data_IF_390058444610
#
_entry.id   IF_390058444610
#
_cell.length_a   1.000
_cell.length_b   1.000
_cell.length_c   1.000
_cell.angle_alpha   90.00
_cell.angle_beta   90.00
_cell.angle_gamma   90.00
#
_symmetry.space_group_name_H-M   'P 1'
#
loop_
_entity.id
_entity.type
_entity.pdbx_description
1 polymer ?
#
# COMPACT_ATOMS: atom_id res chain seq x y z
N UNK A 1 22.91 35.70 41.40
CA UNK A 1 23.61 33.49 41.54
C UNK A 1 22.48 32.98 41.98
N UNK A 2 22.05 33.14 43.21
CA UNK A 2 20.56 32.11 44.28
C UNK A 2 19.47 31.52 43.15
N UNK A 3 18.90 32.79 42.65
CA UNK A 3 17.78 32.77 41.98
C UNK A 3 18.05 32.63 40.59
N UNK A 4 18.99 32.79 39.49
CA UNK A 4 19.59 31.46 38.85
C UNK A 4 19.87 30.41 39.09
N UNK A 5 20.09 29.76 39.97
CA UNK A 5 20.29 28.53 40.51
C UNK A 5 19.02 27.73 40.99
N UNK A 6 17.87 28.38 41.16
CA UNK A 6 16.76 27.75 41.33
C UNK A 6 16.07 27.46 40.38
N UNK A 7 15.71 28.87 39.86
CA UNK A 7 15.19 28.87 37.92
C UNK A 7 15.31 27.61 37.64
N UNK A 8 16.77 27.58 37.10
CA UNK A 8 17.88 26.71 36.43
C UNK A 8 17.46 25.29 36.68
N UNK A 9 17.14 24.87 38.41
CA UNK A 9 16.17 23.44 39.12
C UNK A 9 15.26 23.41 38.75
N UNK A 10 14.25 24.25 39.02
CA UNK A 10 13.06 23.51 38.87
C UNK A 10 12.90 23.92 37.16
N UNK A 11 13.50 24.44 36.58
CA UNK A 11 13.41 24.58 34.93
C UNK A 11 13.63 22.84 34.43
N UNK A 12 15.14 22.26 35.08
CA UNK A 12 15.42 21.26 35.06
C UNK A 12 14.51 19.81 35.42
N UNK A 13 13.98 20.57 36.95
CA UNK A 13 12.93 19.16 37.47
C UNK A 13 11.72 19.10 36.19
N UNK A 14 10.92 20.42 35.59
CA UNK A 14 9.85 20.45 34.81
C UNK A 14 10.22 19.89 33.70
N UNK A 15 11.29 20.05 32.74
CA UNK A 15 11.78 19.05 31.53
C UNK A 15 11.51 17.91 32.19
N UNK A 16 12.63 17.36 32.89
CA UNK A 16 12.57 15.61 33.27
C UNK A 16 11.31 15.21 33.31
N UNK A 17 10.55 16.22 34.33
CA UNK A 17 9.03 15.07 34.42
C UNK A 17 8.42 15.41 33.19
N UNK A 18 8.13 16.61 32.69
CA UNK A 18 7.20 16.15 31.23
C UNK A 18 8.38 15.25 30.34
N UNK A 19 9.52 15.05 30.27
CA UNK A 19 10.77 13.60 29.39
C UNK A 19 9.73 12.20 30.01
N UNK A 20 9.42 12.28 31.51
CA UNK A 20 9.04 10.78 32.19
C UNK A 20 7.49 10.40 31.99
N UNK A 21 6.87 11.64 32.20
CA UNK A 21 5.35 11.77 31.44
C UNK A 21 5.51 11.29 30.05
N UNK A 22 6.19 11.82 29.10
CA UNK A 22 6.21 11.24 27.59
C UNK A 22 6.37 10.05 27.43
N UNK A 23 7.40 9.98 28.36
CA UNK A 23 7.81 8.22 28.03
C UNK A 23 6.99 7.19 28.68
N UNK A 24 6.74 7.32 30.09
CA UNK A 24 4.95 6.56 30.24
C UNK A 24 4.23 6.57 29.35
N UNK A 25 3.30 7.60 29.12
CA UNK A 25 2.82 7.70 28.05
C UNK A 25 3.02 6.53 26.77
N UNK A 26 4.36 7.22 25.79
CA UNK A 26 4.30 5.94 24.45
C UNK A 26 4.19 4.93 25.38
N UNK A 27 4.66 4.30 26.66
CA UNK A 27 5.19 2.92 26.83
C UNK A 27 3.20 2.17 26.82
N UNK A 28 2.64 2.91 28.07
CA UNK A 28 1.21 2.49 28.07
C UNK A 28 0.54 2.80 26.45
N UNK A 29 0.97 3.29 25.25
CA UNK A 29 0.68 3.75 24.49
C UNK A 29 1.17 2.54 23.33
N UNK A 30 1.76 1.94 23.69
CA UNK A 30 2.38 0.99 22.63
C UNK A 30 1.81 -0.23 21.97
N UNK A 31 0.67 -0.54 22.61
CA UNK A 31 -0.61 -1.62 22.64
C UNK A 31 -1.56 -1.38 22.35
N UNK A 32 -2.43 0.12 21.86
CA UNK A 32 -3.23 0.22 22.09
C UNK A 32 -4.45 -0.52 21.18
N UNK A 33 -5.30 -1.24 21.44
CA UNK A 33 -6.39 -2.15 21.47
C UNK A 33 -7.98 -0.92 20.00
N UNK A 34 -7.70 -1.54 19.64
CA UNK A 34 -9.00 -1.26 17.97
C UNK A 34 -10.21 -2.21 18.14
N UNK A 35 -10.90 -1.36 18.45
CA UNK A 35 -12.34 -2.78 17.86
C UNK A 35 -12.40 -1.84 16.65
N UNK A 36 -12.80 -3.01 15.71
CA UNK A 36 -12.95 -3.01 14.33
C UNK A 36 -14.18 -4.52 13.68
N UNK A 37 -14.95 -4.80 12.72
CA UNK A 37 -16.02 -5.48 12.53
C UNK A 37 -14.41 -6.38 11.73
N UNK A 38 -15.39 -7.81 12.34
CA UNK A 38 -14.96 -8.77 11.48
C UNK A 38 -15.65 -9.33 10.33
N UNK A 39 -15.26 -9.10 8.85
CA UNK A 39 -16.27 -9.25 7.94
C UNK A 39 -16.76 -10.62 7.63
N UNK A 40 -18.17 -10.65 7.18
CA UNK A 40 -18.34 -12.58 7.14
C UNK A 40 -17.37 -13.03 5.79
N UNK A 41 -16.41 -13.05 5.83
CA UNK A 41 -15.93 -13.42 4.44
C UNK A 41 -14.75 -14.72 4.32
N UNK A 42 -15.28 -16.14 3.79
CA UNK A 42 -15.14 -17.28 3.74
C UNK A 42 -14.22 -17.25 2.60
N UNK A 43 -13.10 -18.44 2.78
CA UNK A 43 -12.25 -18.92 1.60
C UNK A 43 -13.19 -19.76 0.74
N UNK A 44 -13.34 -20.19 -0.34
CA UNK A 44 -13.73 -21.00 -1.09
C UNK A 44 -12.48 -22.06 -2.04
N UNK A 45 -13.33 -23.38 -2.21
CA UNK A 45 -12.07 -24.08 -2.57
C UNK A 45 -12.48 -24.09 -4.35
N UNK A 46 -13.37 -23.41 -4.60
CA UNK A 46 -14.17 -23.35 -6.06
C UNK A 46 -12.90 -22.64 -7.10
N UNK A 47 -12.12 -23.50 -7.89
CA UNK A 47 -11.30 -23.04 -8.98
C UNK A 47 -11.22 -21.72 -9.61
N UNK A 48 -12.53 -21.41 -10.08
CA UNK A 48 -12.67 -19.73 -10.37
C UNK A 48 -12.30 -18.77 -9.39
N UNK A 49 -12.80 -18.97 -8.28
CA UNK A 49 -12.93 -18.18 -7.25
C UNK A 49 -11.29 -17.76 -7.09
N UNK A 50 -10.72 -18.96 -6.51
CA UNK A 50 -8.85 -19.23 -6.57
C UNK A 50 -8.28 -18.78 -7.79
N UNK A 51 -8.85 -18.78 -9.18
CA UNK A 51 -7.96 -18.14 -10.36
C UNK A 51 -8.62 -16.68 -10.09
N UNK A 52 -9.32 -16.36 -9.80
CA UNK A 52 -9.64 -14.73 -9.57
C UNK A 52 -8.35 -14.15 -8.47
N UNK A 53 -8.46 -15.09 -7.38
CA UNK A 53 -7.93 -14.58 -6.39
C UNK A 53 -6.18 -14.64 -6.70
N UNK A 54 -5.64 -15.04 -7.28
CA UNK A 54 -4.22 -15.71 -7.88
C UNK A 54 -3.88 -13.97 -8.82
N UNK A 55 -5.24 -13.87 -9.68
CA UNK A 55 -5.20 -13.23 -11.03
C UNK A 55 -5.13 -11.81 -9.80
N UNK A 56 -5.75 -11.20 -8.96
CA UNK A 56 -5.51 -10.10 -8.48
C UNK A 56 -4.24 -10.01 -7.23
N UNK A 57 -3.89 -11.24 -6.50
CA UNK A 57 -2.74 -10.99 -5.75
C UNK A 57 -1.39 -10.85 -6.62
N UNK A 58 -1.24 -11.39 -8.03
CA UNK A 58 0.04 -11.26 -8.87
C UNK A 58 -0.40 -10.24 -9.68
N UNK A 59 -1.39 -9.72 -9.99
CA UNK A 59 -1.83 -8.55 -11.21
C UNK A 59 -2.26 -7.41 -10.54
N UNK A 60 -3.81 -6.79 -10.42
CA UNK A 60 -3.88 -5.56 -9.88
C UNK A 60 -3.90 -4.89 -8.53
N UNK A 61 -3.96 -6.09 -7.77
CA UNK A 61 -3.55 -6.37 -6.15
C UNK A 61 -2.54 -6.08 -5.91
N UNK A 62 -0.89 -6.26 -6.80
CA UNK A 62 0.12 -5.86 -6.77
C UNK A 62 0.73 -6.99 -5.48
N UNK A 63 0.26 -7.55 -4.53
CA UNK A 63 0.55 -8.31 -3.54
C UNK A 63 2.21 -9.25 -3.58
N UNK A 64 2.13 -9.72 -5.02
CA UNK A 64 3.70 -10.17 -4.73
C UNK A 64 5.13 -9.13 -5.57
N UNK A 65 4.45 -8.08 -5.73
CA UNK A 65 5.44 -7.05 -5.49
C UNK A 65 6.02 -6.61 -3.68
N UNK A 66 5.33 -6.90 -3.43
CA UNK A 66 5.89 -7.12 -1.74
C UNK A 66 6.68 -8.24 -0.72
N UNK A 67 5.43 -9.46 -1.62
CA UNK A 67 5.28 -10.74 -0.65
C UNK A 67 6.27 -11.12 -1.09
N UNK A 68 6.67 -11.48 -2.59
CA UNK A 68 7.11 -12.13 -3.21
C UNK A 68 8.59 -12.79 -2.19
N UNK A 69 9.27 -14.19 -2.49
CA UNK A 69 10.63 -14.38 -1.96
C UNK A 69 11.70 -12.91 -2.13
N UNK A 70 12.72 -12.90 -1.31
CA UNK A 70 13.84 -11.91 -1.67
C UNK A 70 14.76 -12.25 -3.49
N UNK A 71 15.05 -11.45 -4.31
CA UNK A 71 15.87 -11.92 -5.34
C UNK A 71 14.61 -12.35 -6.89
N UNK A 72 13.43 -12.81 -6.38
CA UNK A 72 12.87 -13.35 -6.73
C UNK A 72 12.04 -12.30 -8.18
N UNK A 73 12.23 -11.26 -7.69
CA UNK A 73 11.50 -10.14 -8.82
C UNK A 73 12.03 -10.46 -10.40
N UNK A 74 13.06 -10.91 -10.92
CA UNK A 74 13.29 -11.36 -12.13
C UNK A 74 12.71 -12.69 -12.85
N UNK A 75 11.98 -13.75 -12.25
CA UNK A 75 11.02 -14.41 -12.23
C UNK A 75 9.23 -13.84 -12.50
N UNK A 76 9.35 -13.16 -11.50
CA UNK A 76 7.67 -11.96 -11.67
C UNK A 76 8.07 -11.38 -13.20
N UNK A 77 9.15 -10.60 -13.36
CA UNK A 77 9.48 -10.10 -14.75
C UNK A 77 9.20 -10.77 -15.70
N UNK A 78 9.24 -12.19 -15.67
CA UNK A 78 8.89 -13.26 -16.74
C UNK A 78 7.67 -13.50 -17.29
N UNK A 79 6.73 -13.28 -15.75
CA UNK A 79 5.29 -13.62 -15.77
C UNK A 79 5.26 -15.34 -14.76
N UNK A 80 6.15 -15.54 -14.69
CA UNK A 80 5.66 -16.38 -13.40
C UNK A 80 5.38 -16.39 -12.15
N UNK A 81 4.91 -17.04 -11.48
CA UNK A 81 4.12 -16.99 -9.79
C UNK A 81 5.64 -17.60 -9.04
N UNK A 82 5.72 -16.64 -7.80
CA UNK A 82 6.76 -16.86 -6.89
C UNK A 82 5.90 -16.76 -5.59
N UNK A 83 6.81 -17.80 -4.66
CA UNK A 83 5.84 -17.91 -3.71
C UNK A 83 5.54 -16.60 -2.47
N UNK A 84 4.73 -16.21 -1.58
CA UNK A 84 4.47 -15.32 -1.42
C UNK A 84 5.17 -15.24 -0.22
N UNK A 85 6.41 -15.71 -0.01
CA UNK A 85 6.82 -15.85 1.92
C UNK A 85 7.14 -14.74 2.55
N UNK A 86 7.40 -13.56 1.80
CA UNK A 86 7.92 -12.06 2.52
C UNK A 86 9.36 -12.00 2.41
N UNK A 87 10.27 -11.13 3.22
CA UNK A 87 11.15 -11.07 4.16
C UNK A 87 11.69 -9.42 3.71
N UNK A 88 10.92 -9.07 2.47
CA UNK A 88 11.70 -7.92 1.99
C UNK A 88 11.26 -6.34 3.06
N UNK A 89 12.82 -5.87 3.57
CA UNK A 89 12.47 -4.50 4.16
C UNK A 89 12.23 -3.27 3.58
N UNK A 90 11.40 -2.61 4.32
CA UNK A 90 11.11 -1.43 4.16
C UNK A 90 11.34 -0.51 5.39
N UNK A 91 13.08 0.16 4.94
CA UNK A 91 13.54 0.64 5.97
C UNK A 91 13.16 2.19 5.54
N UNK A 92 11.96 2.70 6.59
CA UNK A 92 11.45 4.10 6.94
C UNK A 92 12.28 4.89 8.02
N UNK A 93 12.39 6.43 8.16
CA UNK A 93 13.08 7.14 9.00
C UNK A 93 12.43 6.33 10.24
N UNK A 94 11.73 6.21 10.75
CA UNK A 94 10.42 5.58 11.88
C UNK A 94 10.75 4.29 12.52
N UNK A 95 11.39 3.27 11.52
CA UNK A 95 11.31 1.86 11.68
C UNK A 95 11.95 1.17 10.09
N UNK A 96 12.33 -0.02 10.85
CA UNK A 96 11.98 -1.00 9.92
C UNK A 96 11.02 -1.93 9.45
N UNK A 97 10.35 -2.68 8.87
CA UNK A 97 9.26 -2.62 8.66
C UNK A 97 9.54 -3.86 7.40
N UNK A 98 9.61 -5.45 7.93
CA UNK A 98 9.86 -6.43 6.93
C UNK A 98 7.96 -7.19 6.41
N UNK A 99 8.20 -7.10 5.13
CA UNK A 99 6.77 -7.91 4.78
C UNK A 99 6.81 -9.33 4.99
N UNK A 100 5.61 -9.74 5.58
CA UNK A 100 5.18 -10.64 6.01
C UNK A 100 4.85 -11.83 5.17
N UNK A 101 5.21 -13.27 5.95
CA UNK A 101 5.07 -14.55 4.91
C UNK A 101 3.43 -14.60 4.70
N UNK A 102 2.37 -14.47 3.64
CA UNK A 102 1.41 -14.48 3.50
C UNK A 102 0.95 -15.99 3.04
N UNK A 103 1.58 -16.84 2.86
CA UNK A 103 1.41 -18.42 2.44
C UNK A 103 1.01 -19.24 3.73
N UNK A 104 -0.19 -19.96 3.35
CA UNK A 104 -1.16 -20.43 4.35
C UNK A 104 -0.22 -21.48 5.88
N UNK A 105 1.38 -21.15 5.57
CA UNK A 105 2.76 -22.40 6.26
C UNK A 105 1.83 -21.75 7.88
N UNK A 106 1.68 -22.66 8.73
CA UNK A 106 0.64 -22.63 10.41
C UNK A 106 1.93 -22.66 11.30
N UNK A 107 3.48 -21.92 11.10
CA UNK A 107 4.19 -21.57 11.42
C UNK A 107 4.59 -19.98 11.98
N UNK A 108 5.20 -19.99 10.27
CA UNK A 108 5.64 -18.79 9.70
C UNK A 108 4.69 -17.71 9.18
N UNK A 109 3.46 -18.62 8.41
CA UNK A 109 2.76 -17.17 7.48
C UNK A 109 1.48 -17.50 8.45
N UNK A 110 0.11 -17.60 7.39
CA UNK A 110 -1.12 -17.27 7.69
C UNK A 110 -1.77 -18.11 7.98
N UNK A 111 -1.06 -18.92 8.10
CA UNK A 111 -2.38 -20.44 8.64
C UNK A 111 -2.57 -20.77 9.69
N UNK A 112 -2.44 -19.80 10.77
CA UNK A 112 -3.61 -19.88 11.99
C UNK A 112 -4.33 -18.78 12.28
N UNK A 113 -3.81 -17.90 11.45
CA UNK A 113 -5.45 -16.82 10.99
C UNK A 113 -6.78 -17.32 10.24
N UNK A 114 -7.54 -17.03 11.10
CA UNK A 114 -8.95 -17.21 10.38
C UNK A 114 -9.18 -16.27 9.11
N UNK A 115 -10.16 -16.49 8.23
CA UNK A 115 -10.55 -15.93 7.44
C UNK A 115 -10.72 -14.17 7.36
N UNK A 116 -11.53 -14.63 8.56
CA UNK A 116 -12.75 -13.02 8.93
C UNK A 116 -11.48 -12.55 9.62
N UNK A 117 -10.34 -12.67 10.23
CA UNK A 117 -8.80 -12.17 10.38
C UNK A 117 -8.14 -11.59 9.51
N UNK A 118 -8.26 -12.38 8.09
CA UNK A 118 -6.97 -11.71 7.33
C UNK A 118 -8.19 -10.45 6.36
N UNK A 119 -9.22 -10.51 6.25
CA UNK A 119 -10.48 -9.89 5.92
C UNK A 119 -10.51 -8.19 6.83
N UNK A 120 -10.34 -8.65 8.10
CA UNK A 120 -10.46 -7.45 8.93
C UNK A 120 -9.02 -6.93 8.54
N UNK A 121 -7.89 -7.61 8.61
CA UNK A 121 -6.62 -6.97 8.57
C UNK A 121 -6.98 -6.06 7.04
N UNK A 122 -7.32 -6.75 6.13
CA UNK A 122 -7.30 -5.90 4.76
C UNK A 122 -8.52 -4.72 4.76
N UNK A 123 -9.40 -5.48 5.60
CA UNK A 123 -10.36 -3.92 5.62
C UNK A 123 -10.63 -2.85 6.10
N UNK A 124 -9.29 -2.97 7.54
CA UNK A 124 -9.74 -2.32 8.34
C UNK A 124 -8.21 -1.98 9.23
N UNK A 125 -7.26 -2.83 8.92
CA UNK A 125 -5.94 -2.09 9.34
C UNK A 125 -5.66 -2.72 10.48
N UNK A 126 -6.03 -3.95 11.38
CA UNK A 126 -6.64 -3.67 12.55
C UNK A 126 -6.24 -5.73 12.27
N UNK A 127 -5.03 -6.09 13.67
CA UNK A 127 -4.40 -7.11 13.63
C UNK A 127 -5.73 -8.37 14.48
N UNK A 128 -5.69 -9.54 14.33
CA UNK A 128 -6.80 -10.40 15.63
C UNK A 128 -6.11 -9.87 16.80
N UNK A 129 -5.35 -9.40 17.59
CA UNK A 129 -4.80 -8.72 18.99
C UNK A 129 -5.85 -7.38 19.10
N UNK A 130 -5.78 -6.88 17.95
CA UNK A 130 -6.97 -5.41 18.11
C UNK A 130 -5.92 -4.37 17.89
N UNK A 131 -4.48 -4.69 17.65
CA UNK A 131 -3.35 -3.74 17.29
C UNK A 131 -3.43 -2.96 15.99
N UNK A 132 -3.47 -1.94 15.73
CA UNK A 132 -3.48 -1.27 14.12
C UNK A 132 -1.77 -1.40 12.96
N UNK A 133 -2.25 -1.42 12.33
CA UNK A 133 -0.51 -1.36 11.36
C UNK A 133 -0.82 -0.10 10.52
N UNK A 134 0.69 -0.15 10.00
CA UNK A 134 0.80 1.07 9.01
C UNK A 134 0.13 0.47 7.74
N UNK A 135 -0.70 1.27 7.12
CA UNK A 135 -1.73 0.80 5.82
C UNK A 135 -0.96 1.38 4.53
N UNK A 136 0.08 0.12 4.58
CA UNK A 136 0.18 0.28 3.15
C UNK A 136 -0.19 -1.22 2.18
N UNK A 137 -1.66 -1.48 2.78
CA UNK A 137 -2.11 -2.36 1.98
C UNK A 137 -3.92 -1.91 1.83
N UNK A 138 -4.04 -0.88 1.12
CA UNK A 138 -5.06 0.31 1.07
C UNK A 138 -6.14 -0.84 0.68
N UNK A 139 -6.98 -1.89 0.86
CA UNK A 139 -7.97 -2.49 0.29
C UNK A 139 -9.25 -2.49 0.91
N UNK A 140 -9.64 -0.98 2.11
CA UNK A 140 -10.68 -1.20 2.35
C UNK A 140 -11.91 -1.05 1.70
N UNK A 141 -11.96 -0.31 0.54
CA UNK A 141 -13.01 -0.46 0.05
C UNK A 141 -13.03 -1.81 -1.57
N UNK A 142 -12.31 -2.65 -1.52
CA UNK A 142 -12.23 -3.82 -2.37
C UNK A 142 -13.80 -4.58 -1.82
N UNK A 143 -14.36 -5.03 -2.98
CA UNK A 143 -15.59 -5.60 -2.54
C UNK A 143 -15.04 -7.42 -1.96
N UNK A 144 -16.73 -7.64 -1.36
CA UNK A 144 -15.96 -8.71 -0.80
C UNK A 144 -16.04 -10.47 -1.33
N UNK A 145 -16.57 -10.29 -2.87
CA UNK A 145 -16.05 -10.83 -3.53
C UNK A 145 -14.72 -11.48 -4.26
N UNK A 146 -14.23 -9.92 -4.49
CA UNK A 146 -12.35 -9.68 -4.80
C UNK A 146 -11.68 -9.69 -3.30
N UNK A 147 -12.15 -9.79 -2.00
CA UNK A 147 -11.38 -10.09 -0.79
C UNK A 147 -11.44 -11.98 -0.56
N UNK A 148 -12.84 -11.95 -0.64
CA UNK A 148 -12.91 -13.50 -0.62
C UNK A 148 -12.25 -14.30 -1.90
N UNK A 149 -11.95 -13.87 -3.17
CA UNK A 149 -10.83 -14.69 -4.27
C UNK A 149 -9.47 -14.18 -3.65
N UNK A 150 -9.26 -13.54 -3.23
CA UNK A 150 -7.97 -13.07 -2.89
C UNK A 150 -7.38 -13.82 -1.10
N UNK A 151 -8.67 -14.36 -0.32
CA UNK A 151 -8.32 -14.97 0.72
C UNK A 151 -8.48 -16.61 0.33
N UNK A 152 -9.01 -16.79 -0.91
CA UNK A 152 -9.43 -18.05 -1.35
C UNK A 152 -7.50 -18.54 -2.00
N UNK A 153 -7.70 -18.11 -3.27
CA UNK A 153 -5.92 -17.73 -3.33
C UNK A 153 -4.95 -17.94 -2.47
N UNK A 154 -4.75 -16.93 -1.37
CA UNK A 154 -3.55 -17.17 -0.24
C UNK A 154 -3.86 -18.85 0.45
N UNK A 155 -4.92 -18.96 0.87
CA UNK A 155 -4.98 -20.38 1.19
C UNK A 155 -4.65 -21.74 0.55
N UNK A 156 -4.93 -21.15 -0.72
CA UNK A 156 -4.61 -22.79 -1.67
C UNK A 156 -2.81 -22.62 -2.07
N UNK A 157 -2.05 -21.80 -1.86
CA UNK A 157 -0.80 -21.94 -2.08
C UNK A 157 -0.32 -22.52 -1.24
N UNK A 158 0.98 -23.16 -2.05
CA UNK A 158 1.71 -24.37 -1.14
C UNK A 158 2.00 -23.67 0.35
N UNK A 159 2.18 -24.29 1.46
CA UNK A 159 2.64 -24.07 2.29
C UNK A 159 4.17 -23.65 2.22
N UNK A 160 4.70 -22.51 2.81
CA UNK A 160 6.29 -22.40 2.84
C UNK A 160 6.37 -21.79 4.51
N UNK A 161 7.80 -22.63 4.93
CA UNK A 161 8.15 -22.22 6.29
C UNK A 161 8.96 -21.36 5.97
N UNK A 162 8.86 -20.13 6.50
CA UNK A 162 9.47 -19.14 6.30
C UNK A 162 9.64 -17.98 7.26
N UNK A 163 10.29 -17.52 8.44
CA UNK A 163 10.70 -16.75 9.31
C UNK A 163 10.90 -15.39 8.82
N UNK A 164 10.23 -14.53 8.88
CA UNK A 164 10.48 -13.22 8.67
C UNK A 164 10.89 -12.67 9.60
N UNK A 165 12.29 -11.52 10.36
CA UNK A 165 12.41 -10.86 11.09
C UNK A 165 11.28 -9.86 11.73
N UNK A 166 11.27 -9.53 12.88
CA UNK A 166 10.22 -8.73 13.72
C UNK A 166 10.54 -7.33 13.25
N UNK A 167 9.48 -6.58 13.34
CA UNK A 167 9.54 -4.72 12.83
C UNK A 167 10.98 -4.28 13.77
N UNK A 168 11.03 -3.74 13.53
CA UNK A 168 12.44 -2.52 14.94
C UNK A 168 11.57 -1.16 14.61
N UNK A 169 11.15 -1.21 15.67
CA UNK A 169 10.73 0.12 15.82
C UNK A 169 11.62 1.27 16.28
N UNK A 170 11.91 2.09 15.80
CA UNK A 170 12.96 3.07 16.61
C UNK A 170 12.47 4.12 17.87
N UNK A 171 13.17 4.68 18.37
CA UNK A 171 12.56 5.98 19.28
C UNK A 171 11.35 6.85 18.97
N UNK A 172 11.74 7.41 17.80
CA UNK A 172 10.63 8.49 16.98
C UNK A 172 9.31 7.32 16.93
N UNK A 173 9.64 6.52 16.19
CA UNK A 173 8.75 5.40 15.79
C UNK A 173 7.75 4.68 16.41
N UNK A 174 8.57 4.70 17.66
CA UNK A 174 7.62 4.63 19.15
C UNK A 174 6.64 5.72 19.59
N UNK A 175 7.16 6.95 19.15
CA UNK A 175 5.97 8.11 19.53
C UNK A 175 5.34 8.00 18.59
N UNK A 176 5.76 7.73 17.07
CA UNK A 176 4.45 7.79 16.00
C UNK A 176 3.30 6.67 16.09
N UNK A 177 3.80 5.33 16.65
CA UNK A 177 2.74 4.71 17.03
C UNK A 177 2.15 5.16 17.66
N UNK A 178 2.84 5.65 19.06
CA UNK A 178 1.25 5.83 20.11
C UNK A 178 0.49 6.82 19.57
N UNK A 179 0.52 7.40 19.16
CA UNK A 179 -0.20 8.77 18.86
C UNK A 179 -0.88 8.96 17.07
N UNK A 180 -0.55 8.57 16.36
CA UNK A 180 -0.47 8.78 15.01
C UNK A 180 -0.93 7.38 14.04
N UNK A 181 -0.71 6.14 14.68
CA UNK A 181 -0.85 5.14 13.62
C UNK A 181 -2.67 4.82 14.65
N UNK A 182 -3.55 5.21 13.34
CA UNK A 182 -4.82 4.33 13.99
C UNK A 182 -5.85 3.28 12.81
N UNK A 183 -6.50 2.63 12.92
CA UNK A 183 -7.43 1.73 11.91
C UNK A 183 -7.84 2.77 11.08
N UNK A 184 -7.90 2.14 9.75
CA UNK A 184 -8.51 2.66 8.48
C UNK A 184 -10.08 2.07 8.52
N UNK A 185 -10.52 2.62 7.30
CA UNK A 185 -11.71 2.09 7.11
C UNK A 185 -12.33 2.27 5.89
N UNK A 186 -13.35 1.47 5.43
CA UNK A 186 -14.10 1.93 4.57
C UNK A 186 -14.37 3.25 4.16
N UNK A 187 -14.40 4.06 2.78
CA UNK A 187 -14.72 5.32 2.95
C UNK A 187 -16.22 5.57 2.85
N UNK A 188 -16.72 3.99 1.95
CA UNK A 188 -18.02 3.87 1.51
C UNK A 188 -18.69 2.76 1.76
N UNK A 189 -20.06 2.10 1.78
CA UNK A 189 -20.35 1.36 2.18
C UNK A 189 -20.15 0.48 1.09
N UNK A 190 -19.30 -0.90 1.79
CA UNK A 190 -18.46 -1.83 0.81
C UNK A 190 -19.78 -2.86 0.33
N UNK A 191 -19.27 -2.62 -1.10
CA UNK A 191 -20.07 -3.36 -1.84
C UNK A 191 -19.68 -4.83 -1.78
N UNK A 192 -20.70 -6.07 -2.08
CA UNK A 192 -20.50 -7.42 -2.25
C UNK A 192 -20.16 -8.30 -3.84
N UNK A 193 -20.31 -7.44 -4.34
CA UNK A 193 -19.47 -7.61 -5.68
C UNK A 193 -19.78 -5.96 -6.73
N UNK A 194 -19.01 -6.00 -8.05
CA UNK A 194 -18.97 -5.09 -8.79
C UNK A 194 -18.91 -5.93 -10.45
N UNK A 195 -19.84 -5.69 -11.19
CA UNK A 195 -19.53 -6.28 -12.42
C UNK A 195 -18.51 -5.81 -13.15
N UNK A 196 -17.75 -6.71 -13.90
CA UNK A 196 -15.87 -6.59 -14.60
C UNK A 196 -16.59 -6.57 -15.81
N UNK A 197 -16.71 -5.18 -16.25
CA UNK A 197 -16.69 -4.29 -17.53
C UNK A 197 -15.85 -3.62 -17.86
N UNK A 198 -16.25 -2.67 -19.18
CA UNK A 198 -15.20 -1.10 -19.68
C UNK A 198 -15.70 -0.20 -19.11
N UNK A 199 -16.17 -0.38 -18.01
CA UNK A 199 -17.61 1.11 -17.76
C UNK A 199 -16.29 1.47 -16.53
N UNK A 200 -16.59 2.86 -16.96
CA UNK A 200 -15.45 4.06 -15.92
C UNK A 200 -15.60 3.67 -14.08
N UNK A 201 -17.19 2.58 -14.17
CA UNK A 201 -17.47 2.10 -12.83
C UNK A 201 -16.84 1.37 -11.93
N UNK A 202 -16.25 0.45 -13.47
CA UNK A 202 -15.32 -0.55 -12.80
C UNK A 202 -13.78 -0.05 -12.37
N UNK A 203 -13.49 0.34 -13.84
CA UNK A 203 -12.14 1.88 -13.63
C UNK A 203 -12.15 2.60 -12.71
N UNK A 204 -12.96 2.70 -12.20
CA UNK A 204 -13.16 3.98 -10.89
C UNK A 204 -12.64 2.29 -9.24
N UNK A 205 -13.02 1.65 -9.39
CA UNK A 205 -12.89 0.51 -8.30
C UNK A 205 -11.83 -0.23 -8.46
N UNK A 206 -11.42 -0.43 -9.59
CA UNK A 206 -9.52 -0.81 -9.97
C UNK A 206 -8.96 0.19 -9.14
N UNK A 207 -8.96 1.54 -9.91
CA UNK A 207 -7.77 2.53 -9.70
C UNK A 207 -7.34 3.11 -8.37
N UNK A 208 -8.64 2.71 -7.10
CA UNK A 208 -9.07 3.55 -5.47
C UNK A 208 -9.06 2.57 -4.47
N UNK A 209 -9.25 1.53 -5.36
CA UNK A 209 -9.56 -0.28 -4.32
C UNK A 209 -8.70 -1.17 -4.10
N UNK A 210 -8.01 -2.00 -5.36
CA UNK A 210 -7.28 -2.74 -5.50
C UNK A 210 -5.79 -2.39 -5.96
N UNK A 211 -5.83 -1.46 -7.44
CA UNK A 211 -4.28 -1.09 -7.86
C UNK A 211 -4.03 0.05 -7.19
N UNK A 212 -4.68 0.70 -5.97
CA UNK A 212 -4.32 1.87 -5.81
C UNK A 212 -3.56 2.54 -6.36
N UNK A 213 -4.14 3.14 -7.79
CA UNK A 213 -3.75 3.97 -8.53
C UNK A 213 -3.70 5.14 -8.04
N UNK A 214 -4.85 5.94 -7.56
CA UNK A 214 -4.56 7.13 -7.01
C UNK A 214 -3.64 7.40 -5.56
N UNK A 215 -3.57 6.40 -4.94
CA UNK A 215 -2.37 6.38 -3.55
C UNK A 215 -1.38 6.70 -4.10
N UNK A 216 -0.49 6.36 -5.20
CA UNK A 216 0.77 7.19 -5.72
C UNK A 216 0.60 8.36 -6.73
N UNK A 217 -0.57 8.15 -7.59
CA UNK A 217 -0.77 8.99 -8.53
C UNK A 217 -1.38 10.57 -8.45
N UNK A 218 -1.18 11.03 -6.64
CA UNK A 218 -1.59 12.40 -5.98
C UNK A 218 -0.52 12.75 -4.90
N UNK A 219 -0.40 13.77 -5.17
CA UNK A 219 0.59 13.87 -4.34
C UNK A 219 0.65 13.99 -2.86
N UNK A 220 1.46 13.76 -1.64
CA UNK A 220 1.20 13.77 -0.44
C UNK A 220 2.19 14.51 0.31
N UNK A 221 1.81 14.74 1.60
CA UNK A 221 2.46 14.96 2.70
C UNK A 221 3.12 14.43 3.25
N UNK A 222 4.34 14.50 3.41
CA UNK A 222 5.52 13.51 3.91
C UNK A 222 5.37 13.50 5.30
N UNK A 223 4.84 14.56 6.27
CA UNK A 223 4.77 14.66 7.52
C UNK A 223 3.17 14.01 8.04
N UNK A 224 2.05 14.14 7.59
CA UNK A 224 0.85 13.98 7.97
C UNK A 224 0.30 12.42 6.85
N UNK A 225 0.99 12.22 5.69
CA UNK A 225 0.58 11.24 4.90
C UNK A 225 -0.32 12.05 3.82
N UNK A 226 -1.10 12.84 4.32
CA UNK A 226 -2.52 13.25 3.65
C UNK A 226 -2.38 13.26 2.01
N UNK A 227 -3.32 13.64 1.60
CA UNK A 227 -3.67 13.60 0.25
C UNK A 227 -3.47 15.02 -0.25
N UNK A 228 -2.78 15.76 -1.11
CA UNK A 228 -2.52 17.15 -1.19
C UNK A 228 -3.18 17.49 -3.01
N UNK A 229 -3.88 18.04 -2.96
CA UNK A 229 -4.17 18.37 -4.18
C UNK A 229 -5.82 17.32 -4.58
N UNK A 230 -6.01 17.54 -5.76
CA UNK A 230 -6.93 16.71 -6.66
C UNK A 230 -6.37 15.55 -7.16
N UNK A 231 -7.47 14.22 -6.47
CA UNK A 231 -6.77 12.86 -6.86
C UNK A 231 -6.42 12.47 -8.33
N UNK A 232 -5.25 12.04 -8.69
CA UNK A 232 -4.90 11.71 -9.88
C UNK A 232 -3.83 12.93 -10.20
N UNK A 233 -3.40 14.55 -9.52
CA UNK A 233 -2.69 14.93 -10.50
C UNK A 233 -0.89 14.77 -10.53
N UNK A 234 -0.93 13.69 -9.89
CA UNK A 234 0.65 13.82 -9.98
C UNK A 234 1.11 14.45 -8.53
N UNK A 235 2.98 14.55 -9.12
CA UNK A 235 4.03 15.27 -8.15
C UNK A 235 4.10 14.43 -6.89
N UNK A 236 3.96 13.35 -6.49
CA UNK A 236 4.24 12.61 -5.16
C UNK A 236 5.92 12.32 -5.26
N UNK A 237 6.51 12.51 -4.62
CA UNK A 237 8.32 11.43 -4.73
C UNK A 237 8.14 10.48 -4.58
N UNK A 238 8.33 9.54 -5.37
CA UNK A 238 8.57 7.72 -4.45
C UNK A 238 10.31 8.07 -5.25
N UNK A 239 10.81 7.21 -3.93
CA UNK A 239 12.65 6.80 -4.19
C UNK A 239 12.37 5.63 -5.32
N UNK A 240 13.74 5.95 -5.80
CA UNK A 240 14.37 4.83 -6.94
C UNK A 240 14.37 3.62 -6.73
N UNK A 241 13.96 2.68 -7.46
CA UNK A 241 13.90 0.86 -6.78
C UNK A 241 15.87 0.38 -6.96
N UNK A 242 16.20 1.26 -8.08
CA UNK A 242 17.94 0.98 -8.51
C UNK A 242 18.41 1.78 -7.49
N UNK A 243 18.58 3.13 -7.20
CA UNK A 243 18.72 4.37 -6.49
C UNK A 243 18.40 5.04 -5.65
N UNK A 244 17.97 4.24 -4.68
CA UNK A 244 16.94 5.15 -4.08
C UNK A 244 17.98 6.55 -2.91
N UNK A 245 19.09 6.33 -3.55
CA UNK A 245 19.94 7.40 -2.63
C UNK A 245 20.21 8.49 -2.79
N UNK A 246 20.31 8.58 -4.42
CA UNK A 246 20.50 9.71 -5.24
C UNK A 246 19.25 10.09 -6.35
N UNK A 247 18.38 9.31 -6.15
CA UNK A 247 17.58 9.23 -6.87
C UNK A 247 15.86 9.34 -6.95
N UNK A 248 15.22 10.42 -7.00
CA UNK A 248 13.76 10.15 -6.51
C UNK A 248 12.94 9.65 -8.11
N UNK A 249 11.52 9.33 -7.72
CA UNK A 249 10.53 9.22 -9.16
C UNK A 249 9.51 10.14 -8.77
N UNK A 250 8.79 11.52 -9.61
CA UNK A 250 8.42 12.02 -9.67
C UNK A 250 6.79 11.29 -10.33
N UNK A 251 5.58 11.32 -9.88
CA UNK A 251 4.14 10.55 -10.46
C UNK A 251 3.86 11.52 -11.59
N UNK A 252 3.29 11.23 -12.46
CA UNK A 252 3.02 11.79 -13.16
C UNK A 252 1.56 12.39 -13.03
N UNK A 253 1.27 13.21 -13.53
CA UNK A 253 -0.59 13.72 -13.51
C UNK A 253 -1.23 12.93 -14.76
N UNK A 254 -1.89 12.40 -13.97
CA UNK A 254 -2.98 11.31 -15.00
C UNK A 254 -4.17 11.54 -15.32
N UNK A 255 -4.69 13.35 -14.91
CA UNK A 255 -5.94 13.47 -15.01
C UNK A 255 -5.86 14.32 -16.79
N UNK A 256 -7.06 14.46 -17.09
CA UNK A 256 -7.24 14.34 -19.06
C UNK A 256 -6.81 16.27 -19.05
N UNK A 257 -5.74 17.09 -18.60
CA UNK A 257 -5.19 18.26 -18.41
C UNK A 257 -4.50 18.27 -19.51
N UNK A 258 -5.16 19.17 -20.90
CA UNK A 258 -4.31 19.28 -22.12
C UNK A 258 -2.93 19.74 -22.32
N UNK A 259 -2.33 20.32 -20.53
CA UNK A 259 -1.41 20.95 -20.97
C UNK A 259 -0.13 20.21 -20.05
N UNK A 260 -0.59 19.70 -18.92
CA UNK A 260 -0.07 18.92 -17.98
C UNK A 260 -0.21 17.18 -17.84
N UNK A 261 -1.40 16.71 -18.30
CA UNK A 261 -1.73 15.46 -18.15
C UNK A 261 -1.16 14.48 -18.96
N UNK A 262 -0.36 13.48 -18.41
CA UNK A 262 0.28 12.93 -19.02
C UNK A 262 0.06 12.19 -20.33
N UNK A 263 -1.54 11.45 -19.82
CA UNK A 263 -2.37 10.86 -20.82
C UNK A 263 -3.22 11.27 -21.54
N UNK A 264 -3.34 12.50 -21.88
CA UNK A 264 -4.14 13.82 -23.04
C UNK A 264 -3.74 13.29 -23.98
N UNK A 265 -4.41 13.30 -25.05
CA UNK A 265 -4.23 12.90 -26.45
C UNK A 265 -3.97 11.14 -26.66
N UNK A 266 -3.59 10.52 -25.68
CA UNK A 266 -3.67 9.16 -25.71
C UNK A 266 -4.74 8.27 -25.91
N UNK A 267 -5.18 7.86 -27.25
CA UNK A 267 -5.81 6.38 -27.11
C UNK A 267 -6.13 5.71 -26.59
N UNK A 268 -6.84 4.89 -25.84
CA UNK A 268 -7.20 3.57 -25.18
C UNK A 268 -6.36 2.50 -25.99
N UNK A 269 -5.96 2.25 -27.03
CA UNK A 269 -5.19 1.16 -27.30
C UNK A 269 -3.60 1.39 -26.95
N UNK A 270 -3.04 2.89 -27.18
CA UNK A 270 -1.87 3.24 -26.43
C UNK A 270 -1.75 3.03 -25.06
N UNK A 271 -2.85 2.96 -23.78
CA UNK A 271 -2.95 3.11 -22.83
C UNK A 271 -2.39 1.64 -22.47
N UNK A 272 -3.50 0.77 -23.12
CA UNK A 272 -3.33 -0.78 -22.83
C UNK A 272 -1.97 -1.34 -23.34
N UNK A 273 -1.37 -0.47 -24.48
CA UNK A 273 0.18 -1.23 -24.93
C UNK A 273 1.04 -0.60 -23.79
N UNK A 274 0.76 0.38 -23.67
CA UNK A 274 1.93 1.34 -22.52
C UNK A 274 2.01 0.22 -21.06
N UNK A 275 0.96 -0.80 -20.61
CA UNK A 275 1.06 -1.78 -19.61
C UNK A 275 1.90 -2.70 -20.12
N UNK A 276 1.37 -3.16 -21.47
CA UNK A 276 2.17 -4.60 -22.03
C UNK A 276 3.51 -4.31 -22.21
N UNK A 277 4.16 -3.20 -22.57
CA UNK A 277 5.49 -2.97 -22.18
C UNK A 277 6.52 -3.02 -21.00
N UNK A 278 5.16 -3.07 -19.93
CA UNK A 278 5.99 -3.68 -18.46
C UNK A 278 6.83 -1.85 -18.12
N UNK A 279 7.72 -2.53 -17.77
CA UNK A 279 9.06 -1.36 -16.75
C UNK A 279 10.17 -1.02 -18.06
N UNK A 280 9.79 0.80 -18.45
CA UNK A 280 10.67 1.21 -19.49
C UNK A 280 11.37 1.83 -18.74
N UNK A 281 11.03 2.46 -17.55
CA UNK A 281 11.81 3.60 -16.82
C UNK A 281 12.62 2.64 -15.66
N UNK A 282 13.99 2.23 -15.73
CA UNK A 282 14.25 1.60 -14.69
C UNK A 282 14.33 2.15 -13.45
N UNK A 283 13.95 3.29 -12.84
CA UNK A 283 14.06 3.83 -11.70
C UNK A 283 12.95 3.40 -11.17
N UNK A 284 11.68 3.55 -11.49
CA UNK A 284 10.35 3.24 -11.37
C UNK A 284 9.97 2.53 -10.30
N UNK A 285 8.90 2.91 -9.41
CA UNK A 285 8.17 1.99 -8.20
C UNK A 285 7.56 1.24 -8.57
N UNK A 286 7.05 2.06 -9.89
CA UNK A 286 5.37 1.33 -10.40
C UNK A 286 5.46 -0.06 -10.36
N UNK A 287 4.28 -0.86 -9.71
CA UNK A 287 4.35 -2.27 -10.17
C UNK A 287 4.02 -2.61 -11.55
N UNK A 288 4.94 -2.12 -12.53
CA UNK A 288 5.04 -3.25 -14.04
C UNK A 288 4.89 -4.44 -13.99
N UNK A 289 5.17 -5.44 -13.08
CA UNK A 289 5.35 -7.08 -13.36
C UNK A 289 3.91 -6.74 -13.26
N UNK A 290 3.15 -6.83 -12.13
CA UNK A 290 1.22 -7.27 -12.16
C UNK A 290 0.94 -6.46 -12.53
N UNK A 291 1.16 -5.19 -13.22
CA UNK A 291 0.02 -4.24 -14.16
C UNK A 291 0.02 -4.90 -15.27
N UNK A 292 0.85 -5.30 -15.97
CA UNK A 292 1.38 -5.96 -17.63
C UNK A 292 0.31 -7.36 -17.41
N UNK A 293 -0.30 -8.21 -16.06
CA UNK A 293 -1.28 -8.59 -16.28
C UNK A 293 -2.37 -8.64 -16.39
N UNK A 294 -2.69 -7.26 -16.09
CA UNK A 294 -4.01 -6.72 -16.22
C UNK A 294 -4.68 -7.32 -17.53
N UNK A 295 -5.88 -7.76 -17.35
CA UNK A 295 -6.79 -7.91 -19.00
C UNK A 295 -7.04 -6.48 -19.19
N UNK A 296 -7.31 -6.54 -20.92
CA UNK A 296 -7.07 -5.63 -21.91
C UNK A 296 -8.79 -4.79 -21.14
N UNK A 297 -9.72 -5.71 -20.76
CA UNK A 297 -10.80 -4.80 -20.57
C UNK A 297 -10.83 -3.93 -19.38
N UNK A 298 -10.24 -4.62 -18.51
CA UNK A 298 -9.71 -3.99 -17.25
C UNK A 298 -8.93 -2.54 -17.51
N UNK A 299 -7.91 -2.79 -18.12
CA UNK A 299 -7.00 -1.27 -18.62
C UNK A 299 -7.83 -0.74 -19.43
N UNK A 300 -8.91 -1.14 -20.58
CA UNK A 300 -10.13 -0.14 -20.82
C UNK A 300 -10.96 0.75 -19.86
N UNK A 301 -11.85 -0.03 -19.09
CA UNK A 301 -12.33 0.43 -17.57
C UNK A 301 -11.46 1.48 -17.19
N UNK A 302 -10.14 1.15 -16.82
CA UNK A 302 -9.23 2.47 -15.75
C UNK A 302 -9.19 3.62 -16.70
N UNK A 303 -8.94 3.11 -18.27
CA UNK A 303 -8.95 4.55 -19.26
C UNK A 303 -9.81 5.32 -19.23
N UNK A 304 -11.30 4.78 -19.53
CA UNK A 304 -12.22 5.42 -19.18
C UNK A 304 -12.63 6.12 -17.95
N UNK A 305 -12.08 4.89 -16.79
CA UNK A 305 -12.18 6.02 -15.88
C UNK A 305 -11.76 7.73 -15.34
N UNK A 306 -10.31 7.38 -15.95
CA UNK A 306 -9.42 8.38 -15.65
C UNK A 306 -9.57 9.48 -16.86
N UNK A 307 -10.31 9.39 -18.09
CA UNK A 307 -11.30 10.33 -18.91
C UNK A 307 -12.33 11.27 -18.09
N UNK A 308 -12.58 10.65 -16.78
CA UNK A 308 -13.85 11.31 -16.26
C UNK A 308 -12.93 11.92 -15.33
N UNK A 309 -11.97 12.25 -14.69
CA UNK A 309 -11.33 12.82 -13.71
C UNK A 309 -11.43 14.51 -13.87
N UNK A 310 -11.82 15.38 -12.99
CA UNK A 310 -11.30 16.58 -13.16
C UNK A 310 -10.16 16.99 -13.80
N UNK A 311 -9.87 17.75 -15.42
CA UNK A 311 -8.31 18.40 -15.49
C UNK A 311 -8.12 18.72 -14.61
N UNK A 312 -6.55 18.72 -14.21
CA UNK A 312 -6.04 19.45 -13.24
C UNK A 312 -4.43 20.09 -14.02
N UNK A 313 -4.35 21.68 -13.86
CA UNK A 313 -2.74 22.11 -14.37
C UNK A 313 -1.88 21.71 -12.93
N UNK A 314 -1.07 20.49 -13.16
CA UNK A 314 -0.08 20.06 -12.36
C UNK A 314 1.06 19.82 -12.76
N UNK A 315 2.28 20.61 -13.23
CA UNK A 315 3.30 20.37 -14.22
C UNK A 315 4.31 19.40 -13.46
N UNK A 316 4.51 18.11 -14.09
CA UNK A 316 5.34 17.30 -13.09
C UNK A 316 7.02 16.94 -14.59
N UNK A 317 7.91 18.37 -14.01
CA UNK A 317 8.89 18.85 -15.06
C UNK A 317 9.77 17.27 -15.42
N UNK A 318 10.14 16.48 -14.43
CA UNK A 318 11.17 15.52 -14.83
C UNK A 318 10.21 14.20 -13.95
N UNK A 319 10.47 12.65 -14.70
CA UNK A 319 9.73 11.98 -13.83
C UNK A 319 10.95 11.27 -12.93
N UNK A 320 12.05 11.42 -13.26
CA UNK A 320 13.13 10.80 -12.49
C UNK A 320 14.00 12.69 -12.18
N UNK A 321 14.32 12.41 -10.76
CA UNK A 321 14.91 13.80 -10.00
C UNK A 321 16.07 13.17 -9.09
N UNK A 322 17.35 13.81 -9.33
CA UNK A 322 18.25 14.02 -8.69
C UNK A 322 17.90 14.38 -7.18
N UNK A 323 18.02 13.83 -6.15
CA UNK A 323 18.12 14.23 -4.74
C UNK A 323 19.30 14.97 -4.37
N UNK A 324 18.85 16.53 -4.43
CA UNK A 324 19.80 17.72 -3.92
C UNK A 324 20.53 17.34 -2.42
N UNK A 325 21.75 16.81 -2.16
CA UNK A 325 22.59 16.50 -1.50
C UNK A 325 22.37 17.68 -0.31
#
# INVERSE_FOLDING_TARGET
MKLLKKILKWTGIVILSLFLILAITVACRQNLHFDAPYPDIRASTDSSIVARGRYLAYGPGHCADCHRAEGSQALMLKGEDVPLTGGMPFKLPIANIYVRNITPDMETGIGKLTDQQIARLLRYGVRPDGTAVLDFMPFHDATDEDLTAIISFLRSQKPVKHKVPDHEVFLLGKVVKAFMIKPVGPSMPVRKSIPRDTTAVYGKYLANSIANCVGCHTNRDLTTGAMIGEPFSGGFPMESIIDPENYAVLTPNLTPDPTTGKLYGWSQDQFVKRFRQGRIIPHSPMPWPSFSRMSDDELKALYNYLQTLKPVKNEVKEVVTALKK
#
